data_IF_521093142959
#
_entry.id   IF_521093142959
#
_cell.length_a   1.000
_cell.length_b   1.000
_cell.length_c   1.000
_cell.angle_alpha   90.00
_cell.angle_beta   90.00
_cell.angle_gamma   90.00
#
_symmetry.space_group_name_H-M   'P 1'
#
loop_
_entity.id
_entity.type
_entity.pdbx_description
1 polymer ?
#
# COMPACT_ATOMS: atom_id res chain seq x y z
N UNK A 1 -26.47 16.17 38.65
CA UNK A 1 -26.28 15.80 37.47
C UNK A 1 -25.37 16.06 36.69
N UNK A 2 -24.13 15.87 36.77
CA UNK A 2 -22.64 17.34 36.30
C UNK A 2 -22.51 15.99 34.98
N UNK A 3 -22.38 16.16 33.90
CA UNK A 3 -21.92 16.23 32.58
C UNK A 3 -20.54 16.88 32.45
N UNK A 4 -19.39 15.92 32.62
CA UNK A 4 -17.99 16.39 32.54
C UNK A 4 -17.54 16.60 31.18
N UNK A 5 -17.09 18.26 30.44
CA UNK A 5 -16.32 17.91 29.49
C UNK A 5 -14.75 17.73 29.74
N UNK A 6 -14.80 16.92 29.02
CA UNK A 6 -13.06 16.30 28.66
C UNK A 6 -12.68 17.22 27.31
N UNK A 7 -11.77 18.06 27.81
CA UNK A 7 -10.99 18.69 26.68
C UNK A 7 -9.51 18.13 26.52
N UNK A 8 -9.25 17.90 25.20
CA UNK A 8 -8.25 17.25 24.64
C UNK A 8 -7.66 18.19 23.64
N UNK A 9 -7.27 19.50 23.87
CA UNK A 9 -6.32 20.90 23.14
C UNK A 9 -5.69 20.06 22.84
N UNK A 10 -5.02 19.57 21.41
CA UNK A 10 -3.88 19.31 21.08
C UNK A 10 -3.96 20.77 19.89
N UNK A 11 -3.05 21.38 19.94
CA UNK A 11 -2.95 22.76 19.23
C UNK A 11 -2.10 22.53 17.73
N UNK A 12 -3.10 22.58 16.90
CA UNK A 12 -2.74 22.69 15.61
C UNK A 12 -1.34 23.84 15.00
N UNK A 13 -0.54 23.40 14.44
CA UNK A 13 0.32 24.04 14.11
C UNK A 13 -0.14 25.36 12.78
N UNK A 14 -0.08 26.45 13.53
CA UNK A 14 -0.75 27.61 12.30
C UNK A 14 0.60 27.30 11.21
N UNK A 15 -0.03 26.90 9.88
CA UNK A 15 0.92 27.58 8.78
C UNK A 15 0.64 28.97 8.02
N UNK A 16 1.35 29.72 8.58
CA UNK A 16 1.33 31.19 7.79
C UNK A 16 1.29 30.92 6.66
N UNK A 17 -0.04 31.66 5.82
CA UNK A 17 -0.15 31.38 4.44
C UNK A 17 -0.55 30.41 3.29
N UNK A 18 -0.99 29.10 4.36
CA UNK A 18 -0.99 28.05 3.75
C UNK A 18 -3.59 27.78 3.18
N UNK A 19 -3.70 26.91 2.64
CA UNK A 19 -5.47 26.72 3.12
C UNK A 19 -5.34 26.18 4.82
N UNK A 20 -6.18 26.57 5.48
CA UNK A 20 -6.06 25.82 7.08
C UNK A 20 -6.09 24.55 6.83
N UNK A 21 -7.18 23.67 5.68
CA UNK A 21 -7.49 22.37 5.49
C UNK A 21 -6.07 21.56 5.04
N UNK A 22 -4.29 22.46 4.62
CA UNK A 22 -3.65 22.25 4.20
C UNK A 22 -2.79 21.31 5.60
N UNK A 23 -3.01 21.92 7.17
CA UNK A 23 -2.48 21.97 7.81
C UNK A 23 -2.78 20.54 8.45
N UNK A 24 -4.65 20.31 8.15
CA UNK A 24 -5.38 19.53 8.59
C UNK A 24 -5.06 18.28 7.57
N UNK A 25 -4.97 18.18 6.57
CA UNK A 25 -4.63 17.06 5.36
C UNK A 25 -3.67 16.73 6.12
N UNK A 26 -2.17 17.32 6.25
CA UNK A 26 -1.06 17.15 6.76
C UNK A 26 -0.58 16.45 8.17
N UNK A 27 -1.30 16.96 8.98
CA UNK A 27 -1.53 16.49 10.10
C UNK A 27 -2.25 15.04 10.81
N UNK A 28 -2.68 14.46 9.64
CA UNK A 28 -3.43 12.76 10.28
C UNK A 28 -3.46 12.11 8.78
N UNK A 29 -2.73 11.32 8.52
CA UNK A 29 -2.76 10.16 7.62
C UNK A 29 -1.32 9.53 7.93
N UNK A 30 -1.55 7.73 8.24
CA UNK A 30 -0.58 6.92 7.78
C UNK A 30 -1.71 5.71 7.32
N UNK A 31 -1.07 5.46 6.13
CA UNK A 31 -1.48 4.01 5.08
C UNK A 31 -1.04 2.80 6.21
N UNK A 32 -2.33 2.40 6.69
CA UNK A 32 -2.35 1.20 7.22
C UNK A 32 -1.33 0.47 7.19
N UNK A 33 -0.70 -0.74 7.79
CA UNK A 33 1.01 -1.46 8.10
C UNK A 33 1.67 -1.40 10.05
N UNK A 34 2.72 -2.01 9.41
CA UNK A 34 3.12 -2.14 10.90
C UNK A 34 3.68 -0.94 11.22
N UNK A 35 3.97 -0.41 12.36
CA UNK A 35 4.25 0.48 12.88
C UNK A 35 5.68 0.57 12.83
N UNK A 36 6.25 -0.35 12.57
CA UNK A 36 8.08 -0.54 12.64
C UNK A 36 8.12 -0.28 11.18
N UNK A 37 9.00 0.14 10.49
CA UNK A 37 9.16 -0.22 8.95
C UNK A 37 10.28 -1.08 8.99
N UNK A 38 10.23 -1.66 8.22
CA UNK A 38 11.43 -2.52 7.58
C UNK A 38 12.57 -1.72 6.56
N UNK A 39 13.46 -2.34 6.81
CA UNK A 39 14.61 -1.78 5.79
C UNK A 39 14.90 -2.37 4.64
N UNK A 40 15.40 -1.90 3.02
CA UNK A 40 15.51 -2.10 2.53
C UNK A 40 17.38 -1.69 1.66
N UNK A 41 18.20 -2.48 1.68
CA UNK A 41 19.47 -2.37 1.09
C UNK A 41 19.25 -1.26 -0.09
N UNK A 42 20.28 -0.40 -0.65
CA UNK A 42 20.14 0.11 -2.26
C UNK A 42 19.84 -0.44 -3.26
N UNK A 43 20.40 -2.38 -2.89
CA UNK A 43 20.57 -3.43 -4.17
C UNK A 43 18.97 -3.61 -4.38
N UNK A 44 18.80 -3.88 -2.92
CA UNK A 44 17.10 -4.78 -3.33
C UNK A 44 15.86 -3.85 -3.80
N UNK A 45 16.37 -2.35 -3.12
CA UNK A 45 15.66 -1.12 -3.53
C UNK A 45 15.34 -0.97 -4.97
N UNK A 46 17.03 -1.19 -5.89
CA UNK A 46 16.56 -1.15 -7.22
C UNK A 46 16.23 -1.94 -8.19
N UNK A 47 16.37 -3.51 -7.30
CA UNK A 47 15.52 -4.44 -7.38
C UNK A 47 14.05 -4.07 -7.93
N UNK A 48 13.61 -4.18 -6.58
CA UNK A 48 12.04 -3.49 -6.35
C UNK A 48 11.78 -2.24 -7.20
N UNK A 49 12.44 -1.20 -7.20
CA UNK A 49 12.40 -0.05 -8.61
C UNK A 49 11.79 -0.96 -9.73
N UNK A 50 12.85 -1.47 -10.69
CA UNK A 50 12.97 -2.40 -11.48
C UNK A 50 11.65 -3.20 -11.79
N UNK A 51 11.17 -4.33 -10.94
CA UNK A 51 10.18 -4.61 -10.63
C UNK A 51 9.04 -4.17 -10.44
N UNK A 52 8.62 -3.14 -10.10
CA UNK A 52 7.18 -2.48 -9.82
C UNK A 52 7.55 -1.72 -11.30
N UNK A 53 8.26 -0.97 -11.93
CA UNK A 53 8.02 -0.88 -13.43
C UNK A 53 7.96 -1.18 -14.57
N UNK A 54 8.50 -2.72 -14.15
CA UNK A 54 7.69 -3.69 -15.41
C UNK A 54 6.02 -4.21 -15.03
N UNK A 55 6.01 -4.24 -13.81
CA UNK A 55 4.63 -4.77 -13.41
C UNK A 55 3.56 -3.58 -13.62
N UNK A 56 3.71 -2.58 -13.34
CA UNK A 56 2.89 -1.07 -13.88
C UNK A 56 3.81 -0.34 -15.06
N UNK A 57 4.26 -0.52 -16.18
CA UNK A 57 5.07 0.32 -17.43
C UNK A 57 4.60 1.57 -16.62
N UNK A 58 5.53 2.55 -16.99
CA UNK A 58 5.08 4.22 -16.70
C UNK A 58 5.45 4.21 -18.48
N UNK A 59 3.68 5.62 -18.54
CA UNK A 59 3.50 5.75 -19.75
C UNK A 59 1.95 6.70 -20.17
N UNK A 60 1.15 7.21 -20.93
CA UNK A 60 0.08 7.66 -20.94
C UNK A 60 -0.53 9.08 -20.01
N UNK A 61 0.73 9.48 -19.42
CA UNK A 61 0.61 10.56 -18.15
C UNK A 61 0.72 10.27 -16.77
N UNK A 62 1.10 9.32 -16.94
CA UNK A 62 1.04 8.25 -15.46
C UNK A 62 2.20 8.15 -14.79
N UNK A 63 2.98 8.22 -13.61
CA UNK A 63 4.15 8.47 -13.18
C UNK A 63 4.41 6.93 -12.91
N UNK A 64 5.82 6.46 -12.83
CA UNK A 64 6.51 5.07 -13.13
C UNK A 64 6.39 4.66 -11.45
N UNK A 65 5.81 3.57 -11.06
CA UNK A 65 5.82 3.52 -8.93
C UNK A 65 7.07 3.15 -8.71
N UNK A 66 8.17 3.05 -8.91
CA UNK A 66 9.46 3.61 -8.46
C UNK A 66 9.97 5.09 -8.47
N UNK A 67 9.01 6.13 -8.83
CA UNK A 67 9.14 7.53 -8.86
C UNK A 67 7.92 8.11 -7.76
N UNK A 68 7.39 7.39 -7.00
CA UNK A 68 6.31 7.75 -6.63
C UNK A 68 6.12 7.05 -4.93
N UNK A 69 7.13 6.35 -4.24
CA UNK A 69 7.72 6.86 -3.03
C UNK A 69 6.86 5.01 -2.87
N UNK A 70 6.36 4.05 -4.26
CA UNK A 70 5.94 3.01 -3.60
C UNK A 70 6.41 2.05 -2.56
N UNK A 71 8.22 1.61 -2.55
CA UNK A 71 8.83 1.05 -2.51
C UNK A 71 8.96 1.47 -0.52
N UNK A 72 9.83 2.85 -0.82
CA UNK A 72 10.07 3.54 0.63
C UNK A 72 8.56 4.10 1.51
N UNK A 73 7.76 4.29 0.82
CA UNK A 73 6.80 5.23 1.71
C UNK A 73 5.63 3.83 2.17
N UNK A 74 5.45 2.66 1.33
CA UNK A 74 4.51 1.61 1.20
C UNK A 74 4.94 0.31 1.68
N UNK A 75 5.90 -0.21 0.51
CA UNK A 75 6.30 -1.65 0.97
C UNK A 75 7.00 -1.93 2.47
N UNK A 76 7.64 -0.89 2.74
CA UNK A 76 8.91 -0.76 3.93
C UNK A 76 7.48 -1.26 5.30
N UNK A 77 5.83 -0.56 5.22
CA UNK A 77 4.95 -0.66 6.08
C UNK A 77 3.92 -1.74 6.24
N UNK A 78 3.98 -2.44 4.58
CA UNK A 78 3.39 -3.70 4.81
C UNK A 78 3.73 -5.36 4.64
N UNK A 79 4.79 -5.12 5.15
CA UNK A 79 5.62 -6.54 5.30
C UNK A 79 6.01 -6.35 6.55
N UNK A 80 5.62 -7.88 7.31
CA UNK A 80 6.21 -8.42 8.97
C UNK A 80 7.11 -7.78 9.11
N UNK A 81 7.52 -7.49 10.19
CA UNK A 81 8.89 -7.53 10.70
C UNK A 81 9.75 -8.93 10.97
N UNK A 82 10.90 -9.06 11.22
CA UNK A 82 11.32 -10.03 11.35
C UNK A 82 10.62 -10.61 12.85
N UNK A 83 9.86 -11.42 13.11
CA UNK A 83 9.59 -12.12 14.62
C UNK A 83 8.04 -11.53 14.68
N UNK A 84 7.67 -10.92 13.72
CA UNK A 84 6.26 -10.35 13.75
C UNK A 84 4.98 -11.36 13.53
N UNK A 85 4.17 -11.94 14.18
CA UNK A 85 2.92 -12.78 13.48
C UNK A 85 2.24 -11.96 12.42
N UNK A 86 2.24 -12.39 10.95
CA UNK A 86 2.04 -12.44 10.01
C UNK A 86 0.11 -12.33 9.76
N UNK A 87 -0.32 -12.19 9.89
CA UNK A 87 -2.18 -11.59 10.20
C UNK A 87 -2.90 -11.51 8.58
N UNK A 88 -2.31 -10.36 8.25
CA UNK A 88 -2.91 -9.75 6.89
C UNK A 88 -2.36 -10.01 5.54
N UNK A 89 -3.37 -9.91 4.61
CA UNK A 89 -2.68 -9.67 3.22
C UNK A 89 -1.94 -8.84 2.92
N UNK A 90 -0.49 -9.13 2.02
CA UNK A 90 -0.66 -10.02 1.37
C UNK A 90 0.58 -11.24 1.90
N UNK A 91 0.40 -11.53 3.35
CA UNK A 91 1.31 -12.05 3.73
C UNK A 91 2.87 -12.32 3.98
N UNK A 92 2.93 -10.99 3.80
CA UNK A 92 4.87 -11.15 3.55
C UNK A 92 5.10 -10.71 4.85
N UNK A 93 6.24 -11.31 5.07
CA UNK A 93 7.33 -11.16 6.30
C UNK A 93 8.62 -11.04 5.28
N UNK A 94 9.38 -9.60 6.16
CA UNK A 94 10.72 -9.13 5.90
C UNK A 94 11.52 -10.46 5.68
N UNK A 95 11.92 -11.82 6.26
CA UNK A 95 12.65 -12.95 6.59
C UNK A 95 12.80 -13.20 5.16
N UNK A 96 11.42 -13.58 4.75
CA UNK A 96 11.07 -14.53 3.64
C UNK A 96 10.92 -13.72 2.38
N UNK A 97 10.05 -12.90 2.28
CA UNK A 97 10.21 -11.63 1.34
C UNK A 97 11.95 -10.96 0.71
N UNK A 98 12.27 -10.71 1.52
CA UNK A 98 14.18 -10.65 0.96
C UNK A 98 14.62 -11.70 0.79
N UNK A 99 14.67 -12.86 1.45
CA UNK A 99 15.52 -13.91 0.88
C UNK A 99 14.89 -14.33 -0.62
N UNK A 100 13.59 -14.08 -0.82
CA UNK A 100 12.92 -14.44 -2.10
C UNK A 100 13.74 -13.47 -3.09
N UNK A 101 13.20 -12.08 -3.04
CA UNK A 101 14.03 -11.34 -3.13
C UNK A 101 15.56 -11.24 -3.72
N UNK A 102 16.49 -11.41 -2.61
CA UNK A 102 17.74 -12.02 -3.55
C UNK A 102 18.20 -12.75 -4.14
N UNK A 103 16.77 -14.27 -4.61
CA UNK A 103 17.30 -15.08 -5.89
C UNK A 103 16.92 -14.77 -7.34
N UNK A 104 16.35 -13.41 -7.37
CA UNK A 104 16.73 -12.76 -8.53
C UNK A 104 18.19 -12.11 -9.11
N UNK A 105 18.79 -12.20 -7.68
CA UNK A 105 20.43 -12.00 -8.09
C UNK A 105 20.64 -10.41 -8.49
N UNK A 106 21.96 -10.52 -8.50
CA UNK A 106 22.15 -8.66 -9.40
C UNK A 106 21.68 -8.78 -10.74
N UNK A 107 22.22 -10.05 -11.87
CA UNK A 107 21.57 -10.07 -12.89
C UNK A 107 20.73 -9.46 -13.49
N UNK A 108 19.68 -9.98 -12.70
CA UNK A 108 18.10 -9.11 -13.00
C UNK A 108 18.39 -7.93 -13.57
N UNK A 109 18.90 -6.79 -12.49
CA UNK A 109 19.25 -5.34 -13.01
C UNK A 109 20.13 -5.38 -14.21
N UNK A 110 20.85 -6.38 -15.33
CA UNK A 110 21.40 -6.34 -16.35
C UNK A 110 20.73 -6.58 -17.31
N UNK A 111 19.43 -7.48 -17.57
CA UNK A 111 18.84 -7.49 -18.41
C UNK A 111 18.08 -6.37 -18.29
N UNK A 112 17.95 -6.51 -20.03
CA UNK A 112 17.15 -5.36 -20.74
C UNK A 112 15.38 -5.51 -20.38
N UNK A 113 14.59 -4.60 -20.69
CA UNK A 113 13.17 -4.84 -20.56
C UNK A 113 12.54 -5.86 -20.81
N UNK A 114 12.82 -6.79 -21.82
CA UNK A 114 12.26 -8.38 -22.33
C UNK A 114 13.03 -9.25 -21.09
N UNK A 115 14.31 -9.22 -21.08
CA UNK A 115 14.91 -10.46 -20.26
C UNK A 115 14.08 -10.17 -18.96
N UNK A 116 13.72 -8.90 -18.53
CA UNK A 116 12.96 -8.91 -16.98
C UNK A 116 11.85 -9.13 -17.12
N UNK A 117 11.04 -8.83 -18.35
CA UNK A 117 9.81 -9.80 -18.23
C UNK A 117 9.68 -11.08 -18.33
N UNK A 118 10.64 -11.85 -18.75
CA UNK A 118 10.70 -12.79 -18.90
C UNK A 118 11.21 -13.88 -17.65
N UNK A 119 11.88 -13.15 -16.73
CA UNK A 119 11.79 -13.19 -15.51
C UNK A 119 11.22 -13.25 -14.23
N UNK A 120 10.66 -12.20 -14.81
CA UNK A 120 9.21 -12.10 -13.64
C UNK A 120 7.58 -13.12 -14.28
N UNK A 121 7.84 -13.50 -14.97
CA UNK A 121 7.33 -14.63 -15.80
C UNK A 121 7.13 -15.90 -15.47
N UNK A 122 8.66 -16.24 -15.29
CA UNK A 122 9.18 -17.25 -14.29
C UNK A 122 9.10 -17.40 -13.02
N UNK A 123 9.80 -16.07 -12.37
CA UNK A 123 8.92 -16.31 -11.02
C UNK A 123 7.96 -16.22 -11.16
N UNK A 124 6.33 -15.92 -11.35
CA UNK A 124 5.28 -15.79 -11.65
C UNK A 124 5.29 -17.66 -11.66
N UNK A 125 5.49 -18.12 -12.48
CA UNK A 125 5.02 -19.59 -12.44
C UNK A 125 6.08 -20.37 -11.41
N UNK A 126 7.26 -19.97 -10.97
CA UNK A 126 7.92 -21.04 -10.15
C UNK A 126 7.76 -20.54 -8.58
N UNK A 127 7.14 -19.37 -8.42
CA UNK A 127 7.10 -18.89 -6.98
C UNK A 127 5.94 -18.07 -7.19
N UNK A 128 4.54 -18.55 -7.06
CA UNK A 128 3.04 -17.85 -7.06
C UNK A 128 2.57 -16.76 -6.38
N UNK A 129 3.22 -17.62 -5.25
CA UNK A 129 2.86 -17.08 -4.12
C UNK A 129 3.84 -15.30 -3.57
N UNK A 130 5.27 -15.52 -3.99
CA UNK A 130 6.21 -13.94 -4.10
C UNK A 130 5.49 -13.38 -4.69
N UNK A 131 5.75 -13.65 -6.16
CA UNK A 131 4.65 -12.78 -7.28
C UNK A 131 3.80 -12.42 -6.72
N UNK A 132 3.24 -12.65 -6.30
CA UNK A 132 1.89 -12.28 -5.95
C UNK A 132 1.80 -11.08 -4.58
N UNK A 133 2.96 -11.59 -4.13
CA UNK A 133 3.40 -10.32 -2.91
C UNK A 133 3.35 -9.40 -3.76
N UNK A 134 4.66 -9.34 -4.61
CA UNK A 134 5.13 -8.00 -5.74
C UNK A 134 4.16 -7.34 -6.00
N UNK A 135 3.20 -8.15 -6.93
CA UNK A 135 1.70 -7.88 -7.71
C UNK A 135 0.77 -6.82 -6.68
N UNK A 136 0.45 -7.55 -5.61
CA UNK A 136 -0.38 -7.02 -4.33
C UNK A 136 0.62 -5.59 -3.56
N UNK A 137 1.52 -5.53 -3.61
CA UNK A 137 2.37 -4.61 -2.91
C UNK A 137 2.67 -3.34 -4.27
N UNK A 138 2.96 -3.78 -5.52
CA UNK A 138 2.89 -2.35 -6.44
C UNK A 138 1.48 -2.16 -6.65
N UNK A 139 0.63 -2.89 -6.87
CA UNK A 139 -1.00 -2.27 -7.45
C UNK A 139 -1.82 -1.68 -6.02
N UNK A 140 -1.13 -1.91 -4.85
CA UNK A 140 -1.78 -1.19 -3.63
C UNK A 140 -1.19 0.10 -3.35
N UNK A 141 0.16 -0.05 -3.22
CA UNK A 141 1.00 1.27 -3.33
C UNK A 141 0.77 1.47 -4.56
N UNK A 142 0.68 1.93 -5.35
CA UNK A 142 0.68 2.47 -6.72
C UNK A 142 -0.77 3.39 -6.85
N UNK A 143 -1.54 2.79 -6.43
CA UNK A 143 -3.27 3.57 -6.56
C UNK A 143 -3.26 4.64 -5.33
N UNK A 144 -2.56 4.13 -4.21
CA UNK A 144 -2.64 5.07 -3.47
C UNK A 144 -1.87 6.11 -3.12
N UNK A 145 -1.23 6.18 -4.25
CA UNK A 145 0.14 7.53 -3.90
C UNK A 145 -0.78 8.91 -4.89
N UNK A 146 -0.55 9.95 -4.33
CA UNK A 146 -1.11 11.09 -4.59
C UNK A 146 -0.99 11.63 -6.13
N UNK A 147 0.19 11.08 -6.85
CA UNK A 147 0.72 11.40 -7.75
C UNK A 147 0.25 10.82 -8.81
N UNK A 148 -0.23 9.34 -8.70
CA UNK A 148 -0.84 8.42 -9.59
C UNK A 148 -2.62 8.77 -9.55
N UNK A 149 -3.11 9.04 -8.13
CA UNK A 149 -4.63 9.91 -8.37
C UNK A 149 -4.53 11.08 -8.93
N UNK A 150 -3.37 11.66 -8.82
CA UNK A 150 -3.84 13.12 -9.91
C UNK A 150 -3.95 12.78 -11.06
N UNK A 151 -2.73 11.98 -11.91
CA UNK A 151 -2.94 11.52 -12.98
C UNK A 151 -4.28 10.77 -13.39
N UNK A 152 -4.71 9.59 -12.60
CA UNK A 152 -5.89 9.35 -13.36
C UNK A 152 -7.08 10.27 -12.75
N UNK A 153 -7.57 11.33 -12.30
CA UNK A 153 -7.73 12.23 -12.35
C UNK A 153 -8.20 13.27 -13.86
N UNK A 154 -6.70 13.81 -14.01
CA UNK A 154 -6.10 14.00 -15.47
C UNK A 154 -6.65 13.52 -16.47
N UNK A 155 -6.34 12.29 -16.23
CA UNK A 155 -6.21 11.29 -17.69
C UNK A 155 -6.65 10.72 -18.30
N UNK A 156 -8.11 10.34 -17.44
CA UNK A 156 -8.97 9.13 -16.80
C UNK A 156 -10.41 9.77 -16.75
N UNK A 157 -11.73 9.69 -17.87
CA UNK A 157 -13.19 10.49 -17.88
C UNK A 157 -13.97 10.59 -16.34
N UNK A 158 -13.85 8.38 -16.47
CA UNK A 158 -14.33 8.35 -15.23
C UNK A 158 -13.49 8.51 -14.15
N UNK A 159 -12.19 8.81 -14.14
CA UNK A 159 -11.56 9.21 -12.96
C UNK A 159 -11.57 10.55 -12.39
N UNK A 160 -12.38 11.50 -13.06
CA UNK A 160 -12.60 12.89 -12.46
C UNK A 160 -13.04 12.94 -10.81
N UNK A 161 -13.85 12.30 -10.56
CA UNK A 161 -14.53 12.15 -9.35
C UNK A 161 -13.72 11.00 -8.19
N UNK A 162 -12.60 10.82 -8.57
CA UNK A 162 -12.01 9.68 -7.82
C UNK A 162 -11.03 10.52 -7.42
N UNK A 163 -11.71 9.99 -5.71
CA UNK A 163 -11.17 10.94 -4.42
C UNK A 163 -9.87 10.18 -4.10
N UNK A 164 -9.82 8.97 -4.20
CA UNK A 164 -8.70 7.91 -3.42
C UNK A 164 -9.69 7.42 -2.68
N UNK A 165 -9.25 7.43 -1.19
CA UNK A 165 -10.19 6.53 -0.49
C UNK A 165 -11.36 7.36 0.29
N UNK A 166 -12.35 6.58 0.44
CA UNK A 166 -13.78 6.69 1.09
C UNK A 166 -13.48 8.29 1.09
N UNK A 167 -15.24 8.79 0.88
CA UNK A 167 -15.37 10.50 1.70
C UNK A 167 -16.55 10.53 3.18
N UNK A 168 -16.45 11.56 3.39
CA UNK A 168 -15.14 13.20 3.17
C UNK A 168 -13.72 12.73 3.36
N UNK A 169 -13.38 11.57 4.30
CA UNK A 169 -12.03 11.36 4.79
C UNK A 169 -11.55 9.52 4.15
N UNK A 170 -12.92 9.22 3.96
CA UNK A 170 -12.61 7.44 3.69
C UNK A 170 -12.02 6.50 5.01
N UNK A 171 -11.66 5.37 4.35
CA UNK A 171 -10.68 4.92 5.44
C UNK A 171 -9.45 5.62 5.73
N UNK A 172 -9.48 7.12 6.29
CA UNK A 172 -8.52 7.87 7.11
C UNK A 172 -8.35 7.15 8.08
N UNK A 173 -8.06 6.01 8.47
CA UNK A 173 -7.22 5.53 9.02
C UNK A 173 -7.93 4.45 10.33
N UNK A 174 -8.40 3.31 9.12
CA UNK A 174 -8.97 2.19 10.49
C UNK A 174 -7.64 1.17 11.39
N UNK A 175 -7.22 2.51 12.41
CA UNK A 175 -7.45 1.59 13.84
C UNK A 175 -6.06 0.56 13.93
N UNK A 176 -5.22 1.20 15.06
CA UNK A 176 -4.10 0.23 15.59
C UNK A 176 -3.03 -0.05 14.51
N UNK A 177 -1.86 -0.38 15.29
CA UNK A 177 -0.69 -1.09 14.71
C UNK A 177 -1.32 -2.48 14.07
N UNK A 178 -0.85 -2.73 13.07
CA UNK A 178 -1.72 -4.17 12.92
C UNK A 178 -0.83 -5.22 13.67
N UNK A 179 0.40 -5.59 14.50
CA UNK A 179 0.69 -5.81 15.31
C UNK A 179 -0.74 -6.00 16.65
N UNK A 180 -1.50 -4.64 16.71
CA UNK A 180 -2.20 -4.91 18.25
C UNK A 180 -3.47 -4.68 17.67
N UNK A 181 -4.20 -5.12 16.20
CA UNK A 181 -5.23 -5.51 16.13
C UNK A 181 -5.58 -6.97 15.98
N UNK A 182 -6.78 -7.15 16.76
CA UNK A 182 -7.38 -8.97 16.94
C UNK A 182 -7.70 -9.30 15.30
N UNK A 183 -7.39 -10.66 14.73
CA UNK A 183 -7.47 -11.14 13.92
C UNK A 183 -8.81 -10.83 13.43
N UNK A 184 -9.14 -11.03 12.20
CA UNK A 184 -10.56 -11.23 12.02
C UNK A 184 -10.60 -12.66 11.92
N UNK A 185 -12.14 -13.44 12.66
CA UNK A 185 -12.32 -14.38 12.73
C UNK A 185 -12.60 -15.15 11.94
N UNK A 186 -11.95 -16.45 11.63
CA UNK A 186 -12.09 -17.18 10.50
C UNK A 186 -13.56 -17.84 10.68
N UNK A 187 -14.61 -17.27 9.91
CA UNK A 187 -15.91 -17.45 9.77
C UNK A 187 -16.94 -16.44 9.41
N UNK A 188 -16.15 -15.48 8.63
CA UNK A 188 -17.19 -14.75 7.56
C UNK A 188 -18.16 -16.30 6.98
N UNK A 189 -19.58 -15.69 7.27
CA UNK A 189 -20.71 -16.80 6.89
C UNK A 189 -21.27 -15.22 5.35
N UNK A 190 -21.18 -16.27 4.60
CA UNK A 190 -22.19 -15.59 3.14
C UNK A 190 -23.38 -15.94 3.32
N UNK A 191 -24.62 -15.26 3.21
CA UNK A 191 -25.88 -15.31 2.82
C UNK A 191 -26.41 -15.35 1.60
N UNK A 192 -26.32 -16.34 0.80
CA UNK A 192 -26.78 -16.00 -0.42
C UNK A 192 -27.84 -14.70 -0.47
N UNK A 193 -27.89 -14.14 -1.75
CA UNK A 193 -28.48 -12.38 -2.33
C UNK A 193 -30.28 -13.42 -2.46
N UNK A 194 -30.42 -14.77 -2.70
CA UNK A 194 -31.88 -15.43 -2.41
C UNK A 194 -32.29 -15.70 -1.31
N UNK A 195 -31.22 -15.85 0.08
CA UNK A 195 -32.12 -15.93 1.07
C UNK A 195 -32.26 -14.65 1.84
N UNK A 196 -31.84 -13.59 1.57
CA UNK A 196 -32.17 -12.88 2.30
C UNK A 196 -33.45 -12.35 2.66
N UNK A 197 -34.37 -12.72 3.79
CA UNK A 197 -35.79 -11.99 3.79
C UNK A 197 -35.63 -10.09 4.13
N UNK A 198 -35.92 -9.26 3.93
CA UNK A 198 -36.77 -8.25 4.68
C UNK A 198 -37.23 -8.52 5.81
N UNK A 199 -36.79 -7.90 7.49
CA UNK A 199 -37.38 -7.95 8.23
C UNK A 199 -39.10 -6.95 7.95
N UNK A 200 -39.95 -7.37 8.47
CA UNK A 200 -41.70 -6.55 8.56
C UNK A 200 -41.78 -6.03 9.79
#
# INVERSE_FOLDING_TARGET
MEIRHWGLTQSIPETEGGDPRDALRAARAEVGGYSTPITFSDHERQVLIAICNEIIPPGDGYPAPGDVGVIDEFFVYYIAPTGTTVTRFPHATEDTFKSDLAKLGHEFLEKDRAGRVAELERLEAEQPEFFGQLRALTYGGYYSRPETIAALRRHHDAGRDYRGAPQPYGYEQSTMDWGDMIPPKKGASYTRTDAVKKLV
#
